data_IF_471611976875
#
_entry.id   IF_471611976875
#
_cell.length_a   1.000
_cell.length_b   1.000
_cell.length_c   1.000
_cell.angle_alpha   90.00
_cell.angle_beta   90.00
_cell.angle_gamma   90.00
#
_symmetry.space_group_name_H-M   'P 1'
#
loop_
_entity.id
_entity.type
_entity.pdbx_description
1 polymer ?
#
# COMPACT_ATOMS: atom_id res chain seq x y z
N UNK A 1 -11.58 11.51 -16.25
CA UNK A 1 -10.63 12.59 -15.71
C UNK A 1 -9.49 12.43 -16.29
N UNK A 2 -8.91 13.64 -16.25
CA UNK A 2 -7.54 14.13 -16.77
C UNK A 2 -6.36 13.20 -16.16
N UNK A 3 -6.50 12.76 -14.71
CA UNK A 3 -6.01 11.29 -14.86
C UNK A 3 -6.03 9.97 -15.46
N UNK A 4 -7.02 9.67 -15.50
CA UNK A 4 -7.36 8.61 -16.13
C UNK A 4 -6.94 8.48 -17.46
N UNK A 5 -7.01 9.47 -18.30
CA UNK A 5 -6.53 10.00 -19.71
C UNK A 5 -4.68 9.78 -19.35
N UNK A 6 -4.33 10.31 -18.29
CA UNK A 6 -3.04 10.51 -18.65
C UNK A 6 -2.02 9.63 -18.15
N UNK A 7 -1.94 8.78 -16.54
CA UNK A 7 -2.01 7.98 -15.96
C UNK A 7 -2.08 7.00 -16.00
N UNK A 8 -3.33 6.49 -16.11
CA UNK A 8 -3.75 4.84 -15.98
C UNK A 8 -3.18 4.43 -17.74
N UNK A 9 -2.95 2.95 -17.94
CA UNK A 9 -2.52 2.40 -19.04
C UNK A 9 -2.51 1.11 -19.04
N UNK A 10 -2.79 0.89 -19.77
CA UNK A 10 -3.08 -1.11 -20.06
C UNK A 10 -1.59 -2.03 -20.49
N UNK A 11 -1.35 -2.69 -19.20
CA UNK A 11 -0.33 -3.41 -19.26
C UNK A 11 -0.70 -5.19 -19.50
N UNK A 12 0.73 -6.20 -19.64
CA UNK A 12 0.14 -7.37 -19.46
C UNK A 12 -0.48 -7.92 -18.42
N UNK A 13 -0.53 -7.19 -16.96
CA UNK A 13 -1.05 -7.63 -15.86
C UNK A 13 -2.00 -6.52 -15.47
N UNK A 14 -3.11 -5.92 -15.72
CA UNK A 14 -4.35 -5.17 -16.11
C UNK A 14 -3.65 -4.06 -16.37
N UNK A 15 -4.78 -3.07 -15.69
CA UNK A 15 -4.29 -1.46 -15.63
C UNK A 15 -3.29 -0.55 -14.57
N UNK A 16 -2.73 -0.33 -15.24
CA UNK A 16 -1.44 0.50 -14.15
C UNK A 16 -1.67 1.41 -14.07
N UNK A 17 -1.77 2.29 -12.97
CA UNK A 17 -1.44 3.71 -12.56
C UNK A 17 -0.27 3.88 -12.47
N UNK A 18 0.53 4.93 -13.43
CA UNK A 18 1.72 5.61 -13.46
C UNK A 18 1.87 6.69 -11.98
N UNK A 19 3.19 6.34 -11.67
CA UNK A 19 3.05 6.95 -10.31
C UNK A 19 3.25 8.93 -10.83
N UNK A 20 3.56 8.86 -12.11
CA UNK A 20 3.53 10.71 -12.14
C UNK A 20 3.15 10.52 -14.15
N UNK A 21 3.01 12.11 -14.32
CA UNK A 21 3.37 12.16 -15.55
C UNK A 21 4.55 12.10 -16.84
N UNK A 22 5.35 12.82 -15.53
CA UNK A 22 6.63 12.97 -16.01
C UNK A 22 7.71 11.90 -15.03
N UNK A 23 8.59 11.91 -15.58
CA UNK A 23 9.66 10.62 -14.37
C UNK A 23 9.69 9.39 -14.43
N UNK A 24 8.73 8.85 -15.26
CA UNK A 24 7.80 7.48 -15.32
C UNK A 24 7.84 7.16 -16.51
N UNK A 25 7.99 7.89 -17.68
CA UNK A 25 7.96 7.67 -19.44
C UNK A 25 9.23 7.10 -19.42
N UNK A 26 9.71 5.73 -19.55
CA UNK A 26 10.89 5.26 -20.05
C UNK A 26 10.02 4.13 -21.32
N UNK A 27 10.85 4.19 -22.44
CA UNK A 27 10.55 3.57 -23.74
C UNK A 27 10.39 1.94 -23.03
N UNK A 28 11.64 1.51 -22.40
CA UNK A 28 12.07 0.29 -21.90
C UNK A 28 11.42 -0.17 -20.59
N UNK A 29 11.36 0.84 -19.52
CA UNK A 29 10.48 0.32 -18.00
C UNK A 29 9.30 0.99 -17.72
N UNK A 30 8.60 0.02 -16.98
CA UNK A 30 7.57 -0.07 -16.51
C UNK A 30 7.53 0.10 -15.22
N UNK A 31 7.17 1.24 -14.29
CA UNK A 31 7.06 1.29 -13.03
C UNK A 31 6.03 1.72 -12.19
N UNK A 32 5.98 1.00 -11.52
CA UNK A 32 4.52 1.38 -10.64
C UNK A 32 4.73 1.77 -8.88
N UNK A 33 4.00 2.31 -8.16
CA UNK A 33 4.34 1.74 -6.30
C UNK A 33 2.87 1.99 -6.43
N UNK A 34 2.26 0.67 -5.50
CA UNK A 34 1.15 0.09 -5.45
C UNK A 34 0.97 0.62 -3.82
N UNK A 35 1.14 1.46 -3.16
CA UNK A 35 0.81 2.26 -2.96
C UNK A 35 -0.16 3.50 -2.96
N UNK A 36 0.32 3.58 -4.35
CA UNK A 36 -1.24 4.99 -4.95
C UNK A 36 -2.47 4.17 -5.36
N UNK A 37 -2.37 2.91 -4.96
CA UNK A 37 -4.10 2.75 -4.92
C UNK A 37 -4.71 2.43 -3.65
N UNK A 38 -5.05 3.76 -3.63
CA UNK A 38 -6.01 5.00 -2.42
C UNK A 38 -7.37 4.29 -2.84
N UNK A 39 -8.00 2.83 -2.63
CA UNK A 39 -9.21 2.15 -2.43
C UNK A 39 -10.40 2.87 -2.10
N UNK A 40 -10.31 3.26 -1.72
CA UNK A 40 -11.68 4.54 -0.76
C UNK A 40 -11.93 5.47 -2.20
N UNK A 41 -10.65 6.14 -2.47
CA UNK A 41 -10.34 7.03 -3.63
C UNK A 41 -11.03 6.53 -4.71
N UNK A 42 -10.54 5.51 -4.91
CA UNK A 42 -10.69 4.35 -6.56
C UNK A 42 -12.46 4.09 -6.57
N UNK A 43 -13.06 3.67 -5.78
CA UNK A 43 -14.38 3.54 -5.37
C UNK A 43 -15.09 4.83 -5.74
N UNK A 44 -14.64 6.23 -4.85
CA UNK A 44 -15.29 6.69 -5.26
C UNK A 44 -15.65 7.66 -6.23
N UNK A 45 -14.46 7.78 -7.02
CA UNK A 45 -13.79 8.10 -8.42
C UNK A 45 -15.33 7.15 -9.65
N UNK A 46 -14.91 5.59 -9.48
CA UNK A 46 -16.08 5.04 -10.00
C UNK A 46 -17.16 5.52 -9.54
N UNK A 47 -18.11 5.69 -8.74
CA UNK A 47 -19.29 5.50 -8.37
C UNK A 47 -19.45 7.46 -9.51
N UNK A 48 -18.76 8.07 -9.35
CA UNK A 48 -19.08 9.30 -10.13
C UNK A 48 -18.84 9.16 -11.35
N UNK A 49 -17.52 8.69 -12.09
CA UNK A 49 -17.42 8.37 -13.43
C UNK A 49 -18.69 7.46 -14.62
N UNK A 50 -19.02 6.38 -13.76
CA UNK A 50 -19.55 5.43 -14.37
C UNK A 50 -18.72 4.79 -15.54
N UNK A 51 -17.72 5.00 -15.95
CA UNK A 51 -17.17 4.41 -17.19
C UNK A 51 -16.10 3.11 -17.13
N UNK A 52 -16.26 2.96 -16.20
CA UNK A 52 -16.12 1.02 -15.39
C UNK A 52 -14.03 1.35 -15.02
N UNK A 53 -13.34 2.51 -15.70
CA UNK A 53 -11.84 2.52 -15.70
C UNK A 53 -11.33 2.50 -14.06
N UNK A 54 -11.81 3.45 -12.99
CA UNK A 54 -11.35 2.94 -12.09
C UNK A 54 -12.21 1.82 -10.87
N UNK A 55 -12.97 0.79 -11.22
CA UNK A 55 -13.26 -0.11 -10.92
C UNK A 55 -12.04 -1.55 -11.56
N UNK A 56 -12.21 -1.54 -12.97
CA UNK A 56 -11.05 -2.35 -13.38
C UNK A 56 -9.69 -1.97 -13.07
N UNK A 57 -8.95 -1.08 -12.69
CA UNK A 57 -8.43 -0.45 -11.96
C UNK A 57 -7.67 -0.99 -10.28
N UNK A 58 -8.92 -0.67 -9.91
CA UNK A 58 -9.03 -1.26 -8.35
C UNK A 58 -8.98 -2.98 -7.99
N UNK A 59 -9.40 -3.47 -9.26
CA UNK A 59 -9.04 -5.07 -9.47
C UNK A 59 -8.05 -5.03 -10.04
N UNK A 60 -7.20 -4.39 -10.86
CA UNK A 60 -5.77 -4.67 -11.20
C UNK A 60 -4.84 -4.43 -10.07
N UNK A 61 -5.14 -3.27 -8.99
CA UNK A 61 -4.53 -3.35 -8.15
C UNK A 61 -4.19 -4.48 -7.10
N UNK A 62 -5.04 -5.16 -6.99
CA UNK A 62 -5.32 -6.37 -6.09
C UNK A 62 -4.95 -7.82 -6.61
N UNK A 63 -4.74 -7.46 -7.95
CA UNK A 63 -4.02 -9.04 -8.81
C UNK A 63 -2.61 -8.85 -8.69
N UNK A 64 -2.22 -7.85 -8.79
CA UNK A 64 -0.63 -7.34 -8.42
C UNK A 64 -0.12 -7.19 -7.33
N UNK A 65 -1.29 -6.72 -5.96
CA UNK A 65 -0.60 -7.00 -4.58
C UNK A 65 -0.83 -8.49 -4.58
N UNK A 66 -1.40 -9.37 -5.18
CA UNK A 66 -1.56 -11.09 -4.88
C UNK A 66 -0.02 -11.73 -5.72
N UNK A 67 0.30 -11.42 -7.08
CA UNK A 67 1.26 -11.80 -7.85
C UNK A 67 2.57 -11.28 -7.24
N UNK A 68 2.96 -9.71 -6.41
CA UNK A 68 3.90 -8.86 -6.25
C UNK A 68 4.12 -9.26 -4.98
N UNK A 69 4.70 -10.13 -4.48
CA UNK A 69 4.85 -10.25 -3.35
C UNK A 69 6.42 -11.07 -3.39
N UNK A 70 7.33 -10.43 -2.64
CA UNK A 70 8.87 -11.05 -2.44
C UNK A 70 8.92 -11.03 -0.96
N UNK A 71 10.12 -11.72 -0.74
CA UNK A 71 11.29 -12.24 0.49
C UNK A 71 10.16 -12.55 1.54
N UNK A 72 9.78 -11.99 2.73
CA UNK A 72 8.60 -12.36 3.72
C UNK A 72 7.02 -12.52 3.16
N UNK A 73 7.36 -12.95 1.81
CA UNK A 73 6.22 -12.52 1.68
C UNK A 73 5.36 -10.80 1.33
N UNK A 74 5.52 -9.97 1.12
CA UNK A 74 5.56 -8.32 0.99
C UNK A 74 5.45 -7.62 0.13
N UNK A 75 4.89 -6.68 -0.26
CA UNK A 75 4.96 -5.71 -1.47
C UNK A 75 6.00 -4.93 -1.18
N UNK A 76 6.93 -4.73 -2.93
CA UNK A 76 8.07 -3.16 -2.76
C UNK A 76 7.43 -2.33 -2.79
N UNK A 77 8.32 -1.20 -1.97
CA UNK A 77 8.51 -0.07 -2.54
C UNK A 77 7.52 0.47 -3.81
N UNK A 78 8.66 0.05 -4.65
CA UNK A 78 8.42 0.10 -6.05
C UNK A 78 8.41 -1.27 -6.95
N UNK A 79 7.76 -1.26 -7.42
CA UNK A 79 7.07 -2.26 -8.60
C UNK A 79 7.69 -2.31 -10.41
N UNK A 80 8.58 -3.14 -10.63
CA UNK A 80 8.74 -3.03 -11.97
C UNK A 80 8.31 -4.21 -12.78
N UNK A 81 7.50 -3.80 -14.01
CA UNK A 81 6.46 -4.66 -14.95
C UNK A 81 7.22 -5.06 -16.01
N UNK A 82 8.48 -4.38 -16.32
CA UNK A 82 9.29 -4.21 -17.82
C UNK A 82 9.08 -6.00 -18.28
N UNK A 83 9.12 -6.79 -17.50
CA UNK A 83 9.43 -8.46 -18.27
C UNK A 83 8.84 -9.34 -17.45
N UNK A 84 8.00 -8.92 -16.44
CA UNK A 84 7.08 -9.19 -15.15
C UNK A 84 7.60 -8.73 -14.27
N UNK A 85 6.44 -9.40 -12.75
CA UNK A 85 6.58 -8.64 -11.58
C UNK A 85 7.60 -8.85 -11.01
N UNK A 86 8.12 -7.80 -10.96
CA UNK A 86 10.07 -7.79 -10.04
C UNK A 86 10.00 -6.47 -9.00
N UNK A 87 11.36 -6.64 -8.30
CA UNK A 87 10.84 -5.40 -7.74
C UNK A 87 12.61 -4.31 -8.63
N UNK A 88 12.11 -2.99 -8.41
CA UNK A 88 12.76 -2.11 -9.40
C UNK A 88 13.84 -1.78 -8.70
N UNK A 89 14.60 -1.95 -9.81
CA UNK A 89 16.50 -2.31 -9.12
C UNK A 89 16.82 -0.37 -9.21
N UNK A 90 16.09 0.41 -9.37
CA UNK A 90 16.73 1.91 -9.26
C UNK A 90 16.47 2.09 -7.56
N UNK A 91 15.18 1.51 -7.32
CA UNK A 91 15.13 2.13 -5.94
C UNK A 91 15.49 0.81 -4.97
N UNK A 92 15.50 1.33 -3.37
CA UNK A 92 15.37 -0.17 -2.96
C UNK A 92 14.81 -0.67 -2.59
N UNK A 93 15.10 -1.70 -2.48
CA UNK A 93 14.64 -3.42 -2.88
C UNK A 93 14.19 -3.51 -1.12
N UNK A 94 13.18 -2.48 -0.89
CA UNK A 94 12.72 -2.83 0.77
C UNK A 94 10.51 -2.47 0.24
N UNK A 95 10.44 -2.97 1.55
CA UNK A 95 9.37 -2.86 2.03
C UNK A 95 9.46 -1.95 3.37
N UNK A 96 8.35 -0.56 2.74
CA UNK A 96 9.16 0.24 3.84
C UNK A 96 8.02 1.85 3.90
N UNK A 97 8.38 2.93 3.48
CA UNK A 97 7.68 4.20 3.62
C UNK A 97 6.73 4.31 2.81
N UNK A 98 5.96 3.77 1.60
CA UNK A 98 5.24 3.86 0.35
C UNK A 98 4.17 2.65 0.76
N UNK A 99 5.40 1.44 0.90
CA UNK A 99 4.43 -0.31 0.95
C UNK A 99 3.47 -0.32 2.37
N UNK A 100 3.76 0.48 3.17
CA UNK A 100 3.60 0.53 4.46
C UNK A 100 1.91 1.14 4.26
N UNK A 101 1.24 1.66 3.32
CA UNK A 101 -0.01 2.56 3.14
C UNK A 101 -0.39 1.28 2.21
N UNK A 102 -0.35 0.43 1.94
CA UNK A 102 -1.34 -0.39 0.85
C UNK A 102 -2.00 -1.34 1.56
N UNK A 103 -1.56 -1.80 3.05
CA UNK A 103 -2.45 -2.54 3.91
C UNK A 103 -3.49 -1.49 4.72
N UNK A 104 -2.84 -0.61 4.74
CA UNK A 104 -3.61 0.42 5.06
C UNK A 104 -4.78 0.67 4.28
N UNK A 105 -4.60 1.37 3.19
CA UNK A 105 -6.08 1.73 1.82
C UNK A 105 -6.60 0.00 1.36
N UNK A 106 -6.26 -1.64 1.91
CA UNK A 106 -6.63 -2.63 2.18
C UNK A 106 -8.39 -2.49 2.97
N UNK A 107 -7.72 -2.20 4.13
CA UNK A 107 -8.43 -2.18 5.27
C UNK A 107 -9.75 -1.26 4.71
N UNK A 108 -9.20 0.50 4.54
CA UNK A 108 -9.89 1.34 4.07
C UNK A 108 -11.20 1.24 3.22
N UNK A 109 -10.64 0.50 2.23
CA UNK A 109 -11.61 0.02 1.20
C UNK A 109 -12.34 -0.71 1.28
N UNK A 110 -12.36 -1.85 2.63
CA UNK A 110 -13.02 -3.01 2.37
C UNK A 110 -12.69 -3.97 1.84
N UNK A 111 -11.45 -4.22 1.27
CA UNK A 111 -10.73 -5.16 0.48
C UNK A 111 -9.76 -6.37 1.19
N UNK A 112 -9.37 -5.86 2.24
CA UNK A 112 -8.78 -6.85 2.78
C UNK A 112 -9.59 -8.20 2.75
N UNK A 113 -8.70 -9.44 2.96
CA UNK A 113 -9.11 -10.80 3.44
C UNK A 113 -8.25 -11.37 4.06
N UNK A 114 -8.15 -12.07 4.72
CA UNK A 114 -7.30 -12.80 6.05
C UNK A 114 -6.22 -13.33 5.08
N UNK A 115 -6.00 -13.77 4.06
CA UNK A 115 -4.97 -14.17 3.07
C UNK A 115 -4.24 -13.06 2.30
N UNK A 116 -5.11 -11.69 2.51
CA UNK A 116 -4.32 -10.40 1.99
C UNK A 116 -3.26 -9.82 3.31
N UNK A 117 -4.30 -9.95 4.21
CA UNK A 117 -3.30 -9.39 5.21
C UNK A 117 -2.82 -10.26 6.18
N UNK A 118 -2.65 -11.80 6.22
CA UNK A 118 -2.31 -12.64 6.96
C UNK A 118 -0.50 -12.24 6.79
N UNK A 119 0.49 -12.33 6.10
CA UNK A 119 1.53 -12.20 5.49
C UNK A 119 1.76 -10.53 6.50
N UNK A 120 1.40 -9.23 6.47
CA UNK A 120 1.61 -8.28 6.89
C UNK A 120 1.25 -8.45 8.62
N UNK A 121 0.25 -8.93 8.75
CA UNK A 121 0.39 -9.01 10.43
C UNK A 121 1.37 -10.35 11.13
N UNK A 122 1.63 -11.37 10.21
CA UNK A 122 3.18 -12.41 10.90
C UNK A 122 4.14 -11.69 11.08
N UNK A 123 4.63 -10.29 9.30
CA UNK A 123 5.64 -9.91 9.85
C UNK A 123 5.46 -9.05 10.89
N UNK A 124 4.16 -7.85 11.50
CA UNK A 124 4.64 -7.45 12.41
C UNK A 124 4.37 -8.14 13.86
N UNK A 125 4.79 -9.04 13.55
CA UNK A 125 4.36 -10.09 15.06
C UNK A 125 5.67 -10.65 15.82
N UNK A 126 6.84 -9.28 15.41
CA UNK A 126 7.89 -9.03 15.87
C UNK A 126 8.22 -8.01 16.75
N UNK A 127 9.00 -7.59 17.65
CA UNK A 127 9.30 -6.53 18.79
C UNK A 127 10.93 -6.22 18.41
N UNK A 128 11.14 -5.05 17.96
CA UNK A 128 9.88 -4.11 17.73
C UNK A 128 9.58 -4.15 16.00
N UNK A 129 8.59 -3.59 15.42
CA UNK A 129 8.45 -3.70 14.49
C UNK A 129 10.00 -2.60 13.49
N UNK A 130 10.28 -3.10 12.14
CA UNK A 130 11.50 -2.53 11.58
C UNK A 130 10.63 -1.25 11.01
N UNK A 131 11.09 -0.06 10.45
CA UNK A 131 10.73 0.84 9.19
C UNK A 131 11.06 0.59 8.19
N UNK A 132 11.46 -0.61 7.65
CA UNK A 132 11.72 -1.00 6.83
C UNK A 132 12.47 -2.46 6.88
N UNK A 133 12.21 -3.48 5.69
CA UNK A 133 12.48 -4.71 5.56
C UNK A 133 12.85 -4.72 4.21
N UNK A 134 14.24 -5.38 3.46
CA UNK A 134 14.58 -5.79 2.45
C UNK A 134 14.22 -7.21 1.76
N UNK A 135 13.41 -7.27 0.75
CA UNK A 135 13.28 -8.30 0.12
C UNK A 135 13.66 -9.20 -0.65
N UNK A 136 15.22 -8.79 -1.24
CA UNK A 136 16.11 -9.38 -1.76
C UNK A 136 17.31 -10.07 -0.86
N UNK A 137 17.81 -9.34 0.04
CA UNK A 137 19.10 -9.92 0.90
C UNK A 137 18.50 -10.07 2.63
N UNK A 138 17.38 -10.07 3.12
CA UNK A 138 16.74 -10.13 3.79
C UNK A 138 17.44 -9.37 4.98
N UNK A 139 18.28 -8.21 4.99
CA UNK A 139 18.24 -7.42 5.67
C UNK A 139 17.22 -6.80 6.52
N UNK A 140 17.00 -6.35 7.85
CA UNK A 140 16.10 -5.07 7.94
C UNK A 140 16.86 -4.08 8.13
N UNK A 141 15.95 -2.90 8.41
CA UNK A 141 16.26 -1.28 8.63
C UNK A 141 16.16 -1.39 10.27
N UNK A 142 17.38 -1.28 10.79
CA UNK A 142 18.11 -1.16 12.33
C UNK A 142 16.82 -0.24 13.06
N UNK A 143 16.01 0.38 12.37
CA UNK A 143 15.76 1.24 13.32
C UNK A 143 14.21 0.70 13.74
N UNK A 144 13.38 0.76 14.71
CA UNK A 144 12.17 1.11 15.48
C UNK A 144 11.21 1.92 13.99
N UNK A 145 10.05 1.23 13.27
CA UNK A 145 8.91 1.75 12.68
C UNK A 145 8.33 2.83 13.64
N UNK A 146 8.36 4.09 12.88
CA UNK A 146 8.12 5.49 13.71
C UNK A 146 6.40 5.04 14.03
N UNK A 147 6.21 6.20 15.00
CA UNK A 147 4.67 6.03 15.54
C UNK A 147 3.46 5.97 14.42
N UNK A 148 3.51 6.54 13.32
CA UNK A 148 2.55 5.99 12.05
C UNK A 148 2.90 4.99 11.43
N UNK A 149 4.20 4.42 11.33
CA UNK A 149 3.78 3.15 10.85
C UNK A 149 3.44 2.05 11.75
N UNK A 150 3.57 2.51 13.16
CA UNK A 150 2.94 1.54 14.69
C UNK A 150 1.51 1.28 13.94
N UNK A 151 1.38 2.75 13.99
CA UNK A 151 -0.47 3.09 14.23
C UNK A 151 -1.10 2.32 12.64
N UNK A 152 -0.55 2.30 11.70
CA UNK A 152 -0.94 1.14 10.71
C UNK A 152 -1.07 -0.37 11.01
N UNK A 153 -0.19 -0.57 11.49
CA UNK A 153 0.06 -2.20 11.92
C UNK A 153 -0.71 -2.45 12.87
N UNK A 154 -1.12 -1.66 13.63
CA UNK A 154 -1.91 -1.90 14.91
C UNK A 154 -3.77 -2.09 14.24
N UNK A 155 -4.20 -1.02 13.42
CA UNK A 155 -5.15 -0.46 12.43
C UNK A 155 -5.01 -2.44 11.74
N UNK A 156 -3.99 -2.44 10.87
CA UNK A 156 -4.39 -4.25 10.11
C UNK A 156 -4.75 -5.21 11.57
N UNK A 157 -3.52 -5.49 12.09
CA UNK A 157 -3.87 -6.48 13.27
C UNK A 157 -5.11 -6.15 14.12
N UNK A 158 -5.86 -5.64 14.65
CA UNK A 158 -6.82 -5.37 15.16
C UNK A 158 -7.92 -5.33 14.25
N UNK A 159 -7.92 -4.84 12.76
CA UNK A 159 -9.02 -5.23 11.96
C UNK A 159 -8.65 -6.90 11.60
N UNK A 160 -7.71 -7.66 11.46
CA UNK A 160 -7.20 -8.86 11.47
C UNK A 160 -7.55 -9.91 12.64
N UNK A 161 -7.19 -9.25 13.96
CA UNK A 161 -7.86 -10.35 14.67
C UNK A 161 -9.55 -10.01 15.44
N UNK A 162 -10.34 -8.84 14.58
CA UNK A 162 -11.71 -8.85 15.02
C UNK A 162 -11.91 -7.96 16.05
N UNK A 163 -10.80 -6.99 16.47
CA UNK A 163 -11.03 -5.89 17.52
C UNK A 163 -10.82 -4.96 17.42
N UNK A 164 -11.06 -3.78 18.29
CA UNK A 164 -11.46 -2.43 18.08
C UNK A 164 -9.82 -1.66 17.93
N UNK A 165 -8.78 -0.73 17.57
CA UNK A 165 -7.56 -0.63 17.64
C UNK A 165 -6.95 0.29 18.59
N UNK A 166 -5.67 0.04 19.16
CA UNK A 166 -5.47 0.93 20.14
C UNK A 166 -4.32 1.90 19.70
N UNK A 167 -4.58 3.06 19.15
CA UNK A 167 -3.71 3.59 18.14
C UNK A 167 -2.62 4.12 19.46
N UNK A 168 -0.89 4.46 18.97
CA UNK A 168 -0.29 5.18 19.87
C UNK A 168 -0.48 6.18 19.88
N UNK A 169 0.07 6.64 20.89
CA UNK A 169 0.15 9.06 20.46
C UNK A 169 1.22 8.95 20.38
N UNK A 170 1.14 10.33 19.50
CA UNK A 170 2.53 11.18 18.78
C UNK A 170 2.85 11.79 20.02
N UNK A 171 4.45 11.87 19.81
CA UNK A 171 4.86 12.63 20.81
C UNK A 171 5.81 14.11 20.06
N UNK A 172 6.30 14.78 20.61
CA UNK A 172 7.00 16.07 19.89
C UNK A 172 8.24 15.50 19.28
N UNK A 173 8.90 14.44 19.19
CA UNK A 173 9.73 13.76 18.12
C UNK A 173 9.24 13.93 16.62
N UNK A 174 7.51 12.90 16.84
CA UNK A 174 6.74 12.85 15.22
C UNK A 174 6.76 13.52 14.75
N UNK A 175 7.32 13.46 13.13
CA UNK A 175 7.16 14.19 12.19
C UNK A 175 5.59 14.41 11.83
N UNK A 176 5.79 15.08 10.47
CA UNK A 176 4.43 14.96 10.00
C UNK A 176 3.61 13.74 9.44
N UNK A 177 4.97 12.96 8.26
CA UNK A 177 4.58 11.71 8.40
C UNK A 177 4.14 10.33 9.29
N UNK A 178 5.11 10.49 9.98
CA UNK A 178 3.91 10.29 11.31
C UNK A 178 2.67 10.61 11.75
N UNK A 179 2.42 11.48 12.25
CA UNK A 179 1.34 12.02 12.38
C UNK A 179 -0.26 12.04 11.01
N UNK A 180 0.53 12.21 10.20
CA UNK A 180 -0.05 12.07 8.99
C UNK A 180 -0.82 10.54 8.89
N UNK A 181 -0.24 9.41 8.85
CA UNK A 181 -0.37 8.20 9.12
C UNK A 181 -1.54 7.91 10.29
N UNK A 182 -1.07 8.38 11.18
CA UNK A 182 -1.84 8.14 12.66
C UNK A 182 -3.53 8.61 12.09
N UNK A 183 -3.57 10.23 11.54
CA UNK A 183 -4.93 10.18 11.08
C UNK A 183 -5.80 9.55 10.60
N UNK A 184 -4.56 8.80 8.97
CA UNK A 184 -5.46 7.99 8.23
C UNK A 184 -5.68 6.52 8.66
N UNK A 185 -4.79 6.20 9.60
CA UNK A 185 -5.53 5.33 10.45
C UNK A 185 -6.79 5.05 10.87
N UNK A 186 -6.80 6.27 11.94
CA UNK A 186 -8.31 6.30 12.65
C UNK A 186 -8.85 6.89 11.45
N UNK A 187 -8.94 7.37 10.49
CA UNK A 187 -10.05 7.78 9.54
C UNK A 187 -10.43 6.42 8.86
N UNK A 188 -9.82 5.44 8.52
CA UNK A 188 -9.69 4.02 7.93
C UNK A 188 -10.73 3.59 8.84
N UNK A 189 -10.18 2.93 10.32
CA UNK A 189 -10.92 2.54 11.17
C UNK A 189 -12.26 2.62 11.52
N UNK A 190 -12.27 4.09 11.16
CA UNK A 190 -13.93 5.03 11.25
C UNK A 190 -14.61 4.74 10.59
N UNK A 191 -14.44 4.79 9.11
CA UNK A 191 -14.78 3.91 7.99
C UNK A 191 -15.42 2.92 7.84
N UNK A 192 -14.42 2.28 8.22
CA UNK A 192 -14.57 1.06 8.36
C UNK A 192 -15.65 0.21 9.19
N UNK A 193 -16.04 0.82 9.74
CA UNK A 193 -16.62 0.22 11.52
C UNK A 193 -18.27 0.89 10.94
N UNK A 194 -18.32 1.71 10.18
CA UNK A 194 -19.75 2.78 9.96
C UNK A 194 -19.83 2.97 8.42
N UNK A 195 -19.65 1.81 7.45
CA UNK A 195 -19.63 2.56 6.20
C UNK A 195 -21.50 3.18 5.27
N UNK A 196 -20.86 3.98 5.20
CA UNK A 196 -22.29 5.02 4.56
C UNK A 196 -23.21 4.90 3.53
#
# INVERSE_FOLDING_TARGET
SAIARLLIVEEPFGLVLRPGLSGFQFPDRRIANLSYWVWPALDALASLTQDGIWSRLGGSGLDLLRNARFGPDLPPDWLDLTRGLSIATDYSSRFGYDAIRIPLYLVWGGRETDVLLAPFVRHWSRDPIPAWTDLIGGGEGGAPAPTGMAAVAELVRARFEGRPAQFPCLTERDGYYSGTLLLLARLAEKEATDPA
#
